data_IF_359723975257
#
_entry.id   IF_359723975257
#
_cell.length_a   1.000
_cell.length_b   1.000
_cell.length_c   1.000
_cell.angle_alpha   90.00
_cell.angle_beta   90.00
_cell.angle_gamma   90.00
#
_symmetry.space_group_name_H-M   'P 1'
#
loop_
_entity.id
_entity.type
_entity.pdbx_description
1 polymer ?
#
# COMPACT_ATOMS: atom_id res chain seq x y z
N UNK A 1 -3.76 8.52 17.28
CA UNK A 1 -3.82 6.97 16.51
C UNK A 1 -3.81 7.73 15.01
N UNK A 2 -2.85 6.89 14.24
CA UNK A 2 -2.89 6.31 12.79
C UNK A 2 -3.02 5.43 12.19
N UNK A 3 -3.38 5.45 10.91
CA UNK A 3 -3.34 3.73 10.59
C UNK A 3 -2.52 4.28 8.98
N UNK A 4 -1.09 2.60 8.64
CA UNK A 4 -0.46 3.54 7.72
C UNK A 4 -1.09 2.35 6.26
N UNK A 5 -1.35 2.77 5.36
CA UNK A 5 -1.96 2.11 4.18
C UNK A 5 -0.51 1.78 3.29
N UNK A 6 -0.20 0.66 3.21
CA UNK A 6 0.65 -0.10 2.42
C UNK A 6 0.36 -0.96 1.78
N UNK A 7 0.40 -1.37 0.25
CA UNK A 7 0.02 -2.52 -0.58
C UNK A 7 1.21 -3.41 -0.74
N UNK A 8 1.04 -4.71 -1.21
CA UNK A 8 1.57 -5.21 -1.50
C UNK A 8 1.40 -6.27 -2.86
N UNK A 9 2.28 -6.49 -3.65
CA UNK A 9 2.29 -7.30 -5.02
C UNK A 9 2.45 -8.74 -4.43
N UNK A 10 1.38 -9.45 -4.67
CA UNK A 10 1.24 -10.70 -4.92
C UNK A 10 2.37 -11.63 -5.08
N UNK A 11 2.41 -11.35 -6.77
CA UNK A 11 3.98 -11.97 -7.57
C UNK A 11 4.50 -11.63 -6.55
N UNK A 12 5.52 -10.42 -6.67
CA UNK A 12 6.58 -10.58 -5.57
C UNK A 12 6.89 -11.43 -4.39
N UNK A 13 5.51 -10.91 -3.26
CA UNK A 13 5.15 -11.86 -2.09
C UNK A 13 5.22 -13.41 -2.22
N UNK A 14 4.96 -14.12 -3.35
CA UNK A 14 4.74 -15.33 -3.33
C UNK A 14 6.25 -15.87 -3.46
N UNK A 15 7.19 -15.02 -3.63
CA UNK A 15 9.06 -15.32 -4.14
C UNK A 15 9.90 -14.84 -2.59
N UNK A 16 8.76 -14.01 -1.92
CA UNK A 16 9.69 -13.66 -0.64
C UNK A 16 10.02 -14.84 0.11
N UNK A 17 11.05 -15.23 0.70
CA UNK A 17 11.34 -16.01 1.86
C UNK A 17 11.94 -15.04 3.29
N UNK A 18 11.51 -15.20 4.26
CA UNK A 18 11.58 -14.78 5.58
C UNK A 18 12.65 -15.43 5.95
N UNK A 19 13.21 -16.58 5.67
CA UNK A 19 14.52 -17.06 6.29
C UNK A 19 15.69 -16.53 5.86
N UNK A 20 15.82 -16.26 4.79
CA UNK A 20 16.74 -15.71 3.99
C UNK A 20 16.45 -14.34 3.37
N UNK A 21 15.26 -13.70 2.94
CA UNK A 21 15.39 -12.13 2.47
C UNK A 21 15.44 -11.20 3.43
N UNK A 22 16.59 -10.67 3.19
CA UNK A 22 16.68 -9.36 4.21
C UNK A 22 15.57 -8.20 3.42
N UNK A 23 15.21 -7.48 4.51
CA UNK A 23 14.34 -6.45 4.45
C UNK A 23 14.53 -5.14 3.50
N UNK A 24 15.75 -4.69 3.22
CA UNK A 24 16.49 -4.37 2.01
C UNK A 24 15.87 -4.90 0.98
N UNK A 25 16.59 -5.98 0.27
CA UNK A 25 16.21 -6.93 -0.79
C UNK A 25 14.41 -7.04 -1.27
N UNK A 26 14.27 -7.18 0.16
CA UNK A 26 12.58 -7.32 -0.23
C UNK A 26 11.58 -5.64 -0.76
N UNK A 27 12.22 -4.93 0.00
CA UNK A 27 11.71 -3.42 -0.47
C UNK A 27 12.24 -3.14 -2.08
N UNK A 28 13.67 -3.49 -2.72
CA UNK A 28 14.06 -3.91 -3.95
C UNK A 28 13.67 -4.67 -4.95
N UNK A 29 12.82 -5.85 -4.23
CA UNK A 29 12.49 -6.67 -5.09
C UNK A 29 10.69 -5.57 -5.63
N UNK A 30 10.53 -5.28 -5.13
CA UNK A 30 9.33 -3.99 -5.49
C UNK A 30 8.06 -5.30 -4.58
N UNK A 31 8.31 -5.65 -3.52
CA UNK A 31 7.32 -6.44 -2.98
C UNK A 31 5.79 -4.98 -2.54
N UNK A 32 6.49 -4.10 -1.50
CA UNK A 32 5.64 -2.97 -1.51
C UNK A 32 5.33 -2.42 -2.14
N UNK A 33 3.80 -1.44 -2.13
CA UNK A 33 3.31 -0.70 -3.11
C UNK A 33 2.73 0.29 -2.58
N UNK A 34 1.75 1.06 -3.20
CA UNK A 34 0.69 1.90 -2.62
C UNK A 34 -0.81 1.02 -3.26
N UNK A 35 -2.18 1.86 -2.59
CA UNK A 35 -3.28 1.52 -2.78
C UNK A 35 -3.65 1.46 -4.23
N UNK A 36 -4.84 0.13 -4.32
CA UNK A 36 -4.39 0.64 -5.49
C UNK A 36 -3.83 -0.46 -7.06
N UNK A 37 -2.14 -0.67 -6.40
CA UNK A 37 -0.89 -1.27 -7.02
C UNK A 37 -0.69 -2.33 -6.68
N UNK A 38 -1.31 -2.78 -5.81
CA UNK A 38 -1.27 -4.43 -5.45
C UNK A 38 -2.55 -5.13 -4.88
N UNK A 39 -2.44 -6.44 -4.00
CA UNK A 39 -3.93 -7.14 -3.69
C UNK A 39 -4.37 -6.83 -2.36
N UNK A 40 -4.36 -5.90 -1.75
CA UNK A 40 -5.08 -5.81 -0.42
C UNK A 40 -6.22 -4.84 -0.67
N UNK A 41 -7.36 -5.48 -0.04
CA UNK A 41 -8.98 -4.63 -0.16
C UNK A 41 -9.14 -3.58 0.51
N UNK A 42 -8.47 -2.79 0.20
CA UNK A 42 -8.55 -1.57 1.18
C UNK A 42 -10.18 -1.09 0.85
N UNK A 43 -10.79 -1.78 0.20
CA UNK A 43 -12.44 -0.74 -0.05
C UNK A 43 -12.98 -1.65 1.48
N UNK A 44 -13.11 -2.91 1.68
CA UNK A 44 -13.50 -3.49 2.79
C UNK A 44 -12.61 -2.66 4.32
N UNK A 45 -11.42 -2.21 4.21
CA UNK A 45 -10.35 -2.07 5.45
C UNK A 45 -11.06 -0.55 5.60
N UNK A 46 -11.63 0.39 4.68
CA UNK A 46 -12.04 1.46 5.11
C UNK A 46 -13.38 1.68 5.39
N UNK A 47 -14.42 0.49 4.94
CA UNK A 47 -15.32 0.41 5.47
C UNK A 47 -15.46 0.31 7.07
N UNK A 48 -14.73 -0.89 7.60
CA UNK A 48 -14.25 -1.28 8.98
C UNK A 48 -14.45 0.18 9.66
N UNK A 49 -13.28 0.92 9.26
CA UNK A 49 -12.70 2.35 9.84
C UNK A 49 -13.95 3.15 10.00
N UNK A 50 -14.62 3.17 8.94
CA UNK A 50 -16.09 4.43 9.09
C UNK A 50 -17.35 3.32 9.71
N UNK A 51 -17.49 2.69 9.66
CA UNK A 51 -18.16 1.60 11.16
C UNK A 51 -17.62 1.82 12.32
N UNK A 52 -16.68 2.36 12.65
CA UNK A 52 -15.63 2.44 13.51
C UNK A 52 -15.76 4.02 14.31
N UNK A 53 -16.18 4.80 13.22
CA UNK A 53 -16.27 6.25 13.76
C UNK A 53 -14.89 7.07 14.00
N UNK A 54 -13.97 5.68 13.06
CA UNK A 54 -12.32 6.15 12.93
C UNK A 54 -12.44 7.91 12.40
N UNK A 55 -11.33 8.39 12.85
CA UNK A 55 -10.83 10.21 12.68
C UNK A 55 -9.71 10.30 13.00
N UNK A 56 -8.46 9.43 12.81
CA UNK A 56 -7.53 9.83 12.89
C UNK A 56 -6.89 9.86 11.13
N UNK A 57 -5.91 10.06 11.02
CA UNK A 57 -4.78 9.91 9.80
C UNK A 57 -4.96 8.68 9.30
N UNK A 58 -4.98 8.49 7.92
CA UNK A 58 -4.46 7.23 7.01
C UNK A 58 -3.29 8.15 6.04
N UNK A 59 -2.15 7.40 6.13
CA UNK A 59 -0.99 7.71 5.93
C UNK A 59 -0.45 6.22 4.46
N UNK A 60 -0.58 7.10 3.12
CA UNK A 60 -0.06 6.44 2.21
C UNK A 60 1.69 6.07 1.90
N UNK A 61 2.23 4.82 2.60
CA UNK A 61 3.36 4.74 2.53
C UNK A 61 3.79 2.81 1.89
N UNK A 62 4.91 3.60 0.81
CA UNK A 62 5.37 2.81 0.11
C UNK A 62 6.93 2.97 0.02
N UNK A 63 7.46 1.42 0.60
CA UNK A 63 8.79 1.63 0.39
C UNK A 63 9.25 0.90 -1.38
N UNK A 64 10.05 2.08 -1.80
CA UNK A 64 10.03 1.49 -3.39
C UNK A 64 11.65 1.90 -3.53
N UNK A 65 11.93 1.37 -4.38
CA UNK A 65 13.07 2.21 -5.44
C UNK A 65 12.44 3.32 -6.25
N UNK A 66 13.06 4.55 -6.04
CA UNK A 66 12.72 5.70 -6.87
C UNK A 66 12.93 5.54 -8.58
N UNK A 67 13.95 4.92 -8.83
CA UNK A 67 14.65 4.84 -10.07
C UNK A 67 13.47 3.78 -10.88
N UNK A 68 12.81 3.08 -10.31
CA UNK A 68 11.93 2.45 -10.68
C UNK A 68 10.91 2.65 -10.57
N UNK A 69 10.04 3.58 -9.33
CA UNK A 69 9.00 3.80 -9.37
C UNK A 69 8.92 5.07 -8.86
N UNK A 70 8.37 6.08 -10.09
CA UNK A 70 8.51 7.27 -9.51
C UNK A 70 7.46 7.69 -8.75
N UNK A 71 7.87 8.71 -7.15
CA UNK A 71 7.10 8.90 -6.51
C UNK A 71 5.77 9.85 -6.88
N UNK A 72 5.67 10.61 -7.63
CA UNK A 72 4.52 11.87 -8.49
C UNK A 72 3.30 10.61 -8.49
N UNK A 73 4.39 9.80 -9.18
CA UNK A 73 2.97 9.18 -10.14
C UNK A 73 2.37 7.53 -8.77
N UNK A 74 2.74 7.31 -8.14
CA UNK A 74 2.62 6.70 -7.12
C UNK A 74 1.76 7.31 -6.45
N UNK A 75 2.39 8.44 -5.70
CA UNK A 75 1.61 9.31 -4.92
C UNK A 75 0.59 9.81 -5.72
N UNK A 76 0.01 10.03 -6.80
CA UNK A 76 -1.27 10.01 -8.00
C UNK A 76 -1.94 9.49 -8.05
N UNK A 77 -1.59 8.23 -8.14
CA UNK A 77 -2.29 6.74 -8.45
C UNK A 77 -3.09 6.58 -7.09
N UNK A 78 -2.38 6.29 -6.11
CA UNK A 78 -3.16 6.36 -4.77
C UNK A 78 -4.07 6.71 -4.56
N UNK A 79 -3.53 8.17 -4.73
CA UNK A 79 -5.09 9.03 -4.25
C UNK A 79 -6.18 8.66 -5.02
N UNK A 80 -5.88 8.67 -6.36
CA UNK A 80 -6.99 8.22 -7.41
C UNK A 80 -8.23 6.92 -6.49
N UNK A 81 -7.31 6.01 -6.35
CA UNK A 81 -7.75 4.54 -6.14
C UNK A 81 -8.68 5.12 -4.40
N UNK A 82 -7.42 5.64 -3.70
CA UNK A 82 -8.44 6.24 -2.59
C UNK A 82 -9.84 6.84 -2.35
N UNK A 83 -9.88 7.62 -3.30
CA UNK A 83 -10.83 8.97 -3.82
C UNK A 83 -12.23 7.68 -4.32
N UNK A 84 -11.58 6.93 -4.97
CA UNK A 84 -12.90 5.82 -6.15
C UNK A 84 -13.69 4.78 -4.93
N UNK A 85 -12.84 4.36 -3.73
CA UNK A 85 -13.39 3.74 -2.82
C UNK A 85 -14.14 4.53 -1.46
N UNK A 86 -13.90 5.88 -1.12
CA UNK A 86 -14.14 6.62 -0.54
C UNK A 86 -15.49 7.22 -0.56
N UNK A 87 -15.94 7.26 -2.11
CA UNK A 87 -16.72 8.21 -2.56
C UNK A 87 -18.67 7.88 -2.22
N UNK A 88 -18.63 6.66 -1.69
CA UNK A 88 -20.20 6.50 -1.37
C UNK A 88 -20.70 6.80 -0.18
#
# INVERSE_FOLDING_TARGET
MHVHFKDVRKKEFNKYDSSSDSFLNTVLSGIFTVPGDGCIDFSSIVKILQQNHYNGWIIVEAEQDPDKADPLHYATSARHYLNSILTN
#
